data_IF_881293398948
#
_entry.id   IF_881293398948
#
_cell.length_a   1.000
_cell.length_b   1.000
_cell.length_c   1.000
_cell.angle_alpha   90.00
_cell.angle_beta   90.00
_cell.angle_gamma   90.00
#
_symmetry.space_group_name_H-M   'P 1'
#
loop_
_entity.id
_entity.type
_entity.pdbx_description
1 polymer ?
#
# COMPACT_ATOMS: atom_id res chain seq x y z
N UNK A 1 -13.74 77.53 -7.83
CA UNK A 1 -12.35 77.35 -7.35
C UNK A 1 -11.96 75.69 -6.67
N UNK A 2 -11.95 74.93 -7.14
CA UNK A 2 -10.79 74.07 -7.88
C UNK A 2 -9.62 73.72 -6.29
N UNK A 3 -9.81 72.94 -6.12
CA UNK A 3 -8.54 71.86 -5.41
C UNK A 3 -8.74 70.39 -5.30
N UNK A 4 -7.79 69.54 -6.30
CA UNK A 4 -7.43 68.47 -6.28
C UNK A 4 -6.42 68.21 -5.98
N UNK A 5 -6.78 67.49 -4.62
CA UNK A 5 -5.29 66.85 -4.32
C UNK A 5 -4.75 65.14 -4.46
N UNK A 6 -3.90 65.42 -5.72
CA UNK A 6 -3.69 63.90 -6.06
C UNK A 6 -2.53 63.86 -4.84
N UNK A 7 -2.97 62.32 -4.81
CA UNK A 7 -2.38 61.32 -4.21
C UNK A 7 -1.13 60.84 -4.92
N UNK A 8 -0.05 60.61 -4.46
CA UNK A 8 0.68 59.89 -5.30
C UNK A 8 0.53 58.07 -5.02
N UNK A 9 0.43 57.68 -6.04
CA UNK A 9 0.82 55.79 -6.22
C UNK A 9 2.19 55.26 -5.79
N UNK A 10 2.83 55.20 -4.97
CA UNK A 10 4.19 54.78 -4.63
C UNK A 10 3.85 53.54 -5.28
N UNK A 11 4.23 53.36 -6.53
CA UNK A 11 4.93 51.87 -6.90
C UNK A 11 6.32 51.59 -6.55
N UNK A 12 6.26 50.74 -5.18
CA UNK A 12 7.48 50.39 -4.53
C UNK A 12 7.14 48.40 -4.75
N UNK A 13 7.63 48.05 -5.95
CA UNK A 13 7.93 46.88 -6.70
C UNK A 13 9.35 47.12 -6.84
N UNK A 14 9.96 46.87 -5.38
CA UNK A 14 11.34 46.79 -5.63
C UNK A 14 11.90 45.33 -5.65
N UNK A 15 12.19 45.17 -7.21
CA UNK A 15 12.96 43.90 -7.46
C UNK A 15 14.06 43.73 -6.06
N UNK A 16 13.84 42.79 -5.79
CA UNK A 16 14.70 41.92 -5.36
C UNK A 16 15.85 41.59 -6.10
N UNK A 17 17.34 42.08 -5.65
CA UNK A 17 18.17 41.34 -6.62
C UNK A 17 18.39 40.01 -6.32
N UNK A 18 18.19 39.37 -7.54
CA UNK A 18 18.65 37.66 -7.58
C UNK A 18 19.64 37.54 -6.96
N UNK A 19 19.96 37.30 -5.80
CA UNK A 19 21.44 36.81 -4.91
C UNK A 19 21.31 35.59 -5.78
N UNK A 20 22.51 35.37 -5.86
CA UNK A 20 23.20 33.88 -6.50
C UNK A 20 22.63 32.57 -5.36
N UNK A 21 21.84 31.03 -5.78
CA UNK A 21 21.45 29.95 -5.39
C UNK A 21 22.34 29.92 -4.31
N UNK A 22 23.96 29.90 -4.84
CA UNK A 22 25.08 29.96 -3.35
C UNK A 22 24.99 30.60 -2.68
N UNK A 23 24.93 32.31 -2.50
CA UNK A 23 25.01 33.13 -1.76
C UNK A 23 23.36 32.57 -0.54
N UNK A 24 22.16 32.74 -1.43
CA UNK A 24 20.92 32.05 -0.22
C UNK A 24 21.25 30.78 0.52
N UNK A 25 22.02 29.70 -0.29
CA UNK A 25 21.90 28.73 0.58
C UNK A 25 23.38 28.97 1.64
N UNK A 26 24.09 29.44 1.56
CA UNK A 26 25.28 29.91 2.68
C UNK A 26 24.50 30.60 3.57
N UNK A 27 23.61 31.86 3.34
CA UNK A 27 22.99 32.36 4.20
C UNK A 27 21.85 31.87 5.16
N UNK A 28 21.27 30.59 4.27
CA UNK A 28 20.05 29.71 4.96
C UNK A 28 20.59 28.63 5.75
N UNK A 29 21.99 27.96 5.42
CA UNK A 29 22.69 27.51 6.30
C UNK A 29 23.15 27.89 7.48
N UNK A 30 23.87 29.16 7.32
CA UNK A 30 24.41 29.57 8.71
C UNK A 30 23.69 29.75 9.58
N UNK A 31 22.13 30.27 9.24
CA UNK A 31 21.28 30.93 9.82
C UNK A 31 20.38 29.38 10.70
N UNK A 32 20.48 28.55 9.16
CA UNK A 32 19.25 27.53 9.85
C UNK A 32 20.54 26.36 10.55
N UNK A 33 21.67 26.18 10.75
CA UNK A 33 22.82 25.11 10.78
C UNK A 33 22.25 23.60 11.68
N UNK A 34 22.01 24.21 12.92
CA UNK A 34 20.87 23.11 13.92
C UNK A 34 20.32 22.76 13.30
N UNK A 35 19.08 23.29 12.62
CA UNK A 35 18.23 22.38 11.62
C UNK A 35 18.89 21.25 11.16
N UNK A 36 19.84 21.69 10.08
CA UNK A 36 20.85 20.78 9.01
C UNK A 36 21.34 19.62 10.03
N UNK A 37 21.53 20.11 11.29
CA UNK A 37 22.70 19.26 12.43
C UNK A 37 21.69 17.90 12.44
N UNK A 38 21.05 18.23 12.95
CA UNK A 38 19.57 17.41 13.35
C UNK A 38 19.23 16.30 12.46
N UNK A 39 18.72 17.45 10.65
CA UNK A 39 19.10 16.09 9.61
C UNK A 39 20.08 14.94 9.32
N UNK A 40 21.15 15.89 9.61
CA UNK A 40 22.48 14.49 9.40
C UNK A 40 22.29 13.35 9.67
N UNK A 41 21.76 12.79 10.82
CA UNK A 41 21.70 11.43 11.33
C UNK A 41 20.73 10.71 10.33
N UNK A 42 20.13 11.17 10.18
CA UNK A 42 18.73 10.65 9.17
C UNK A 42 19.22 10.30 7.68
N UNK A 43 19.72 11.53 7.25
CA UNK A 43 20.17 11.73 5.70
C UNK A 43 21.20 10.79 5.93
N UNK A 44 22.56 10.47 6.59
CA UNK A 44 23.47 9.48 7.09
C UNK A 44 22.78 8.32 6.60
N UNK A 45 21.68 8.15 7.91
CA UNK A 45 20.84 6.66 7.57
C UNK A 45 20.36 6.16 5.93
N UNK A 46 19.45 7.16 5.94
CA UNK A 46 19.27 6.99 4.42
C UNK A 46 20.26 6.90 3.13
N UNK A 47 21.23 7.96 3.36
CA UNK A 47 22.00 7.33 1.99
C UNK A 47 22.99 5.98 2.64
N UNK A 48 23.12 5.47 3.86
CA UNK A 48 24.09 3.79 4.31
C UNK A 48 23.13 2.79 3.71
N UNK A 49 21.78 2.99 4.08
CA UNK A 49 21.20 2.06 4.22
C UNK A 49 19.79 1.78 3.11
N UNK A 50 19.42 3.35 2.38
CA UNK A 50 18.71 3.12 1.17
C UNK A 50 19.05 3.21 -0.07
N UNK A 51 20.16 4.21 -0.03
CA UNK A 51 20.74 4.25 -1.59
C UNK A 51 22.24 3.47 -1.97
N UNK A 52 23.19 3.31 -1.15
CA UNK A 52 24.01 2.98 -1.12
C UNK A 52 23.70 0.96 -1.68
N UNK A 53 22.97 0.40 -1.05
CA UNK A 53 22.11 -1.03 -1.38
C UNK A 53 21.57 -0.83 -3.22
N UNK A 54 21.08 0.13 -3.82
CA UNK A 54 20.75 0.39 -5.04
C UNK A 54 21.80 0.06 -5.87
N UNK A 55 23.16 0.82 -5.57
CA UNK A 55 23.95 0.21 -6.46
C UNK A 55 23.99 -1.62 -6.78
N UNK A 56 23.44 -2.43 -5.92
CA UNK A 56 23.12 -4.00 -5.90
C UNK A 56 22.03 -4.05 -7.16
N UNK A 57 21.24 -3.41 -7.85
CA UNK A 57 20.47 -3.46 -9.24
C UNK A 57 21.64 -3.69 -9.81
N UNK A 58 22.54 -3.21 -10.22
CA UNK A 58 23.91 -3.52 -11.14
C UNK A 58 23.32 -5.04 -11.26
N UNK A 59 23.55 -5.91 -10.40
CA UNK A 59 23.52 -7.27 -10.13
C UNK A 59 22.23 -8.29 -11.62
N UNK A 60 21.35 -7.08 -11.39
CA UNK A 60 20.50 -7.75 -12.84
C UNK A 60 20.50 -8.16 -14.21
N UNK A 61 21.64 -7.41 -13.97
CA UNK A 61 22.51 -7.26 -15.43
C UNK A 61 24.00 -8.06 -15.77
N UNK A 62 24.13 -9.02 -14.50
CA UNK A 62 25.61 -9.30 -14.55
C UNK A 62 25.43 -10.84 -13.99
N UNK A 63 26.29 -11.94 -15.04
CA UNK A 63 26.34 -13.15 -14.36
C UNK A 63 27.64 -13.02 -13.13
N UNK A 64 26.33 -12.82 -11.89
CA UNK A 64 27.25 -12.94 -10.45
C UNK A 64 27.81 -13.99 -10.48
N UNK A 65 29.49 -13.45 -9.93
CA UNK A 65 30.30 -14.62 -9.42
C UNK A 65 30.83 -14.22 -8.06
N UNK A 66 30.24 -14.91 -7.15
CA UNK A 66 30.94 -13.98 -5.91
C UNK A 66 32.49 -14.11 -5.57
N UNK A 67 33.47 -15.09 -6.26
CA UNK A 67 34.99 -14.94 -5.97
C UNK A 67 35.18 -13.65 -7.13
N UNK A 68 34.38 -12.44 -7.88
CA UNK A 68 34.57 -11.19 -8.55
C UNK A 68 34.17 -10.17 -8.01
N UNK A 69 33.05 -10.68 -7.22
CA UNK A 69 31.94 -9.52 -6.60
C UNK A 69 31.35 -8.91 -7.69
N UNK A 70 30.99 -8.07 -7.13
CA UNK A 70 29.66 -7.53 -8.16
C UNK A 70 30.24 -6.44 -9.21
N UNK A 71 31.38 -5.83 -9.14
CA UNK A 71 32.24 -5.06 -9.79
C UNK A 71 32.89 -5.76 -11.32
N UNK A 72 33.74 -7.28 -10.57
CA UNK A 72 34.42 -7.82 -11.40
C UNK A 72 33.80 -8.72 -12.53
N UNK A 73 32.19 -9.29 -11.72
CA UNK A 73 31.33 -9.92 -12.54
C UNK A 73 30.98 -9.29 -14.22
N UNK A 74 30.93 -10.74 -15.04
CA UNK A 74 30.90 -10.36 -16.18
C UNK A 74 29.23 -9.72 -16.41
N UNK A 75 28.85 -8.93 -17.62
CA UNK A 75 27.79 -8.11 -18.23
C UNK A 75 27.03 -9.30 -19.25
N UNK A 76 25.99 -9.20 -18.95
CA UNK A 76 24.63 -10.37 -19.77
C UNK A 76 23.81 -9.71 -20.37
N UNK A 77 23.73 -8.11 -20.13
CA UNK A 77 22.51 -7.65 -20.59
C UNK A 77 21.19 -7.86 -20.02
N UNK A 78 20.41 -8.59 -20.75
CA UNK A 78 18.97 -8.90 -20.46
C UNK A 78 19.03 -10.69 -20.22
N UNK A 79 19.59 -11.13 -20.64
CA UNK A 79 19.69 -12.85 -20.66
C UNK A 79 18.31 -12.97 -19.09
N UNK A 80 18.86 -13.01 -17.77
CA UNK A 80 17.84 -12.80 -16.65
C UNK A 80 16.45 -12.81 -17.15
N UNK A 81 16.30 -11.76 -17.74
CA UNK A 81 14.59 -11.47 -17.99
C UNK A 81 14.52 -12.40 -18.95
N UNK A 82 15.21 -12.96 -19.97
CA UNK A 82 14.46 -14.00 -21.02
C UNK A 82 14.49 -15.51 -19.77
N UNK A 83 15.82 -15.66 -19.10
CA UNK A 83 15.29 -17.08 -18.31
C UNK A 83 14.03 -16.78 -17.33
N UNK A 84 13.65 -15.34 -16.72
CA UNK A 84 12.30 -15.20 -15.80
C UNK A 84 11.13 -15.69 -16.43
N UNK A 85 11.06 -14.97 -17.56
CA UNK A 85 10.04 -14.81 -18.22
C UNK A 85 9.73 -17.06 -19.39
N UNK A 86 10.84 -17.39 -19.10
CA UNK A 86 11.18 -18.81 -19.34
C UNK A 86 10.48 -20.00 -18.27
N UNK A 87 10.55 -19.38 -17.16
CA UNK A 87 10.22 -19.92 -16.31
C UNK A 87 8.97 -19.85 -15.91
N UNK A 88 8.45 -21.04 -16.25
CA UNK A 88 6.60 -21.71 -15.38
C UNK A 88 6.28 -21.09 -14.21
N UNK A 89 7.08 -21.15 -13.03
CA UNK A 89 6.75 -20.50 -11.91
C UNK A 89 6.83 -19.51 -11.71
N UNK A 90 7.80 -18.36 -12.49
CA UNK A 90 7.82 -16.93 -12.45
C UNK A 90 6.46 -16.38 -13.11
N UNK A 91 5.58 -17.21 -14.30
CA UNK A 91 5.38 -17.14 -14.89
C UNK A 91 3.75 -17.10 -13.68
N UNK A 92 3.55 -18.15 -12.68
CA UNK A 92 2.75 -18.76 -12.37
C UNK A 92 2.86 -17.35 -10.86
N UNK A 93 4.05 -17.14 -10.48
CA UNK A 93 4.15 -16.18 -8.94
C UNK A 93 3.57 -14.95 -10.02
N UNK A 94 3.82 -14.27 -10.72
CA UNK A 94 3.46 -13.34 -11.32
C UNK A 94 1.39 -13.24 -11.27
N UNK A 95 1.28 -14.33 -12.35
CA UNK A 95 -0.05 -14.85 -12.42
C UNK A 95 -0.83 -14.24 -11.36
N UNK A 96 -0.61 -14.98 -9.89
CA UNK A 96 -0.93 -15.14 -8.56
C UNK A 96 -1.02 -13.90 -8.25
N UNK A 97 0.12 -12.84 -7.89
CA UNK A 97 0.65 -11.48 -7.80
C UNK A 97 -0.74 -10.40 -8.17
N UNK A 98 -0.91 -10.77 -9.87
CA UNK A 98 -1.78 -9.68 -10.25
C UNK A 98 -3.39 -10.00 -9.90
N UNK A 99 -3.71 -11.36 -9.87
CA UNK A 99 -4.86 -11.86 -9.42
C UNK A 99 -5.25 -11.51 -8.23
N UNK A 100 -4.51 -11.33 -7.37
CA UNK A 100 -4.56 -11.44 -5.76
C UNK A 100 -4.92 -10.04 -5.11
N UNK A 101 -3.71 -9.24 -6.12
CA UNK A 101 -3.61 -8.10 -5.73
C UNK A 101 -5.22 -7.11 -6.42
N UNK A 102 -5.57 -7.63 -7.41
CA UNK A 102 -6.87 -7.32 -8.20
C UNK A 102 -7.88 -7.29 -7.44
N UNK A 103 -8.19 -8.33 -6.77
CA UNK A 103 -9.02 -8.66 -5.78
C UNK A 103 -9.03 -8.05 -4.52
N UNK A 104 -7.85 -7.92 -3.84
CA UNK A 104 -7.28 -6.73 -2.66
C UNK A 104 -7.93 -5.38 -3.30
N UNK A 105 -7.64 -4.68 -4.51
CA UNK A 105 -8.24 -3.39 -5.16
C UNK A 105 -9.68 -3.70 -4.98
N UNK A 106 -10.20 -4.15 -5.66
CA UNK A 106 -11.68 -4.17 -5.66
C UNK A 106 -12.43 -4.18 -4.06
N UNK A 107 -12.07 -5.77 -3.38
CA UNK A 107 -12.77 -5.88 -2.34
C UNK A 107 -12.21 -5.06 -1.61
N UNK A 108 -10.71 -5.37 -1.15
CA UNK A 108 -10.10 -3.86 -0.05
C UNK A 108 -10.16 -2.83 -0.12
N UNK A 109 -10.17 -2.51 -0.95
CA UNK A 109 -10.87 -1.11 -1.12
C UNK A 109 -11.65 -0.57 -1.19
N UNK A 110 -13.00 -0.99 -1.77
CA UNK A 110 -14.28 -0.90 -1.56
C UNK A 110 -14.76 -0.85 -0.32
N UNK A 111 -14.42 -2.19 0.20
CA UNK A 111 -14.85 -2.17 2.04
C UNK A 111 -14.07 -1.47 2.71
N UNK A 112 -13.11 -0.76 2.52
CA UNK A 112 -12.63 -0.26 3.72
C UNK A 112 -12.76 1.37 3.08
N UNK A 113 -13.46 1.86 2.15
CA UNK A 113 -13.76 3.20 2.07
C UNK A 113 -15.68 2.84 2.52
N UNK A 114 -16.10 1.73 2.44
CA UNK A 114 -17.81 1.76 2.65
C UNK A 114 -17.55 1.39 4.47
N UNK A 115 -16.69 0.44 5.16
CA UNK A 115 -16.72 0.84 6.44
C UNK A 115 -16.24 1.99 6.88
N UNK A 116 -15.62 3.13 7.08
CA UNK A 116 -15.25 4.40 7.10
C UNK A 116 -16.61 4.98 6.72
N UNK A 117 -17.33 5.08 5.84
CA UNK A 117 -18.71 5.63 6.21
C UNK A 117 -19.46 5.24 7.03
N UNK A 118 -19.41 3.34 7.19
CA UNK A 118 -20.23 3.27 8.27
C UNK A 118 -19.86 3.54 9.57
N UNK A 119 -18.79 3.45 9.75
CA UNK A 119 -18.16 3.99 11.10
C UNK A 119 -18.84 5.57 11.49
N UNK A 120 -18.45 6.51 10.27
CA UNK A 120 -19.23 7.74 10.49
C UNK A 120 -20.36 7.84 10.88
N UNK A 121 -21.16 7.12 10.25
CA UNK A 121 -22.82 6.98 10.85
C UNK A 121 -22.94 6.77 12.59
N UNK A 122 -22.41 6.20 13.21
CA UNK A 122 -22.33 5.63 14.27
C UNK A 122 -22.42 6.81 15.26
N UNK A 123 -23.69 6.98 15.60
CA UNK A 123 -24.52 8.36 16.78
C UNK A 123 -23.33 8.21 18.12
N UNK A 124 -23.87 6.72 18.41
CA UNK A 124 -23.30 6.52 19.90
C UNK A 124 -22.14 6.55 19.75
N UNK A 125 -21.17 7.43 20.54
CA UNK A 125 -19.42 7.58 20.99
C UNK A 125 -19.07 6.36 21.25
N UNK A 126 -20.08 5.64 22.36
CA UNK A 126 -18.77 4.13 22.67
C UNK A 126 -19.27 3.30 21.85
N UNK A 127 -20.17 3.39 21.13
CA UNK A 127 -20.51 2.27 20.06
C UNK A 127 -19.21 2.27 18.93
N UNK A 128 -19.37 3.78 18.05
CA UNK A 128 -18.14 3.99 17.98
C UNK A 128 -16.68 3.88 17.97
N UNK A 129 -16.05 4.02 19.26
CA UNK A 129 -15.17 4.03 19.71
C UNK A 129 -14.86 2.00 20.22
N UNK A 130 -15.79 1.25 20.25
CA UNK A 130 -15.28 -0.16 20.34
C UNK A 130 -15.54 -0.51 18.98
N UNK A 131 -16.49 -0.12 17.78
CA UNK A 131 -16.24 -0.64 16.72
C UNK A 131 -14.85 -0.35 16.18
N UNK A 132 -14.38 0.99 16.44
CA UNK A 132 -13.03 1.32 15.67
C UNK A 132 -11.71 0.17 16.58
N UNK A 133 -12.16 -0.06 17.60
CA UNK A 133 -10.99 -0.35 18.54
C UNK A 133 -11.37 -2.03 18.06
N UNK A 134 -12.29 -2.76 17.46
CA UNK A 134 -12.00 -4.30 16.88
C UNK A 134 -11.51 -4.24 15.69
N UNK A 135 -11.88 -3.04 14.70
CA UNK A 135 -11.41 -3.03 13.79
C UNK A 135 -9.99 -3.02 13.60
N UNK A 136 -9.25 -1.71 14.29
CA UNK A 136 -8.20 -1.58 14.33
C UNK A 136 -7.12 -2.54 14.80
N UNK A 137 -7.79 -3.40 16.02
CA UNK A 137 -6.92 -4.25 16.78
C UNK A 137 -5.80 -5.19 15.77
N UNK A 138 -6.36 -5.93 14.40
CA UNK A 138 -6.00 -6.55 13.67
C UNK A 138 -4.21 -6.18 12.89
N UNK A 139 -4.65 -4.79 13.04
CA UNK A 139 -3.51 -4.44 12.07
C UNK A 139 -2.51 -4.44 13.00
N UNK A 140 -2.66 -3.98 14.08
CA UNK A 140 -1.09 -4.27 15.48
C UNK A 140 -0.57 -5.62 15.69
N UNK A 141 -0.97 -6.47 15.25
CA UNK A 141 -0.82 -7.61 15.31
C UNK A 141 0.58 -7.77 14.52
N UNK A 142 1.71 -8.46 14.63
CA UNK A 142 2.38 -9.54 13.51
C UNK A 142 1.45 -10.32 12.42
N UNK A 143 2.54 -10.44 11.20
CA UNK A 143 1.87 -11.74 10.50
C UNK A 143 1.78 -12.93 10.79
N UNK A 144 2.92 -12.91 11.11
CA UNK A 144 2.96 -14.61 11.88
C UNK A 144 2.20 -14.90 13.13
N UNK A 145 1.85 -13.83 14.12
CA UNK A 145 0.69 -13.78 14.91
C UNK A 145 -1.17 -14.25 14.22
N UNK A 146 -0.83 -13.16 13.47
CA UNK A 146 -2.35 -12.99 13.04
C UNK A 146 -2.69 -13.97 11.93
N UNK A 147 -1.38 -15.05 11.19
CA UNK A 147 -1.96 -15.87 10.31
C UNK A 147 -1.85 -17.09 10.90
N UNK A 148 -1.04 -17.51 12.26
CA UNK A 148 -1.54 -18.55 13.07
C UNK A 148 -2.84 -18.68 13.57
N UNK A 149 -3.14 -17.49 13.78
CA UNK A 149 -4.53 -17.12 13.99
C UNK A 149 -5.55 -18.02 13.08
N UNK A 150 -5.54 -17.34 12.12
CA UNK A 150 -6.02 -17.94 10.46
C UNK A 150 -6.00 -19.29 10.49
N UNK A 151 -5.04 -19.97 10.68
CA UNK A 151 -4.81 -21.32 10.89
C UNK A 151 -5.66 -21.98 11.72
N UNK A 152 -5.55 -21.85 13.06
CA UNK A 152 -6.01 -22.22 14.40
C UNK A 152 -7.61 -22.28 14.03
N UNK A 153 -8.32 -20.47 13.30
CA UNK A 153 -9.50 -20.54 12.68
C UNK A 153 -10.50 -21.43 11.76
N UNK A 154 -9.10 -22.19 10.52
CA UNK A 154 -9.33 -22.92 9.66
C UNK A 154 -9.02 -24.01 9.53
N UNK A 155 -8.28 -24.29 10.76
CA UNK A 155 -8.25 -26.18 11.30
C UNK A 155 -9.20 -26.78 10.41
N UNK A 156 -8.92 -27.54 10.13
CA UNK A 156 -9.78 -29.20 9.33
C UNK A 156 -9.61 -29.89 10.91
N UNK A 157 -11.01 -30.91 11.80
CA UNK A 157 -10.97 -31.60 12.29
C UNK A 157 -9.99 -32.80 12.10
N UNK A 158 -9.50 -33.37 13.20
CA UNK A 158 -8.44 -34.70 13.14
C UNK A 158 -9.45 -35.51 14.69
N UNK A 159 -9.22 -36.85 14.19
CA UNK A 159 -9.48 -37.69 15.33
C UNK A 159 -9.31 -37.34 16.52
N UNK A 160 -10.31 -36.83 17.59
CA UNK A 160 -10.42 -36.39 18.58
C UNK A 160 -10.30 -34.99 18.78
N UNK A 161 -10.50 -34.00 17.93
CA UNK A 161 -10.63 -32.62 17.88
C UNK A 161 -11.55 -31.95 16.90
N UNK A 162 -12.38 -31.39 17.33
CA UNK A 162 -13.50 -30.79 16.52
C UNK A 162 -13.36 -29.57 15.35
N UNK A 163 -11.81 -29.33 15.39
CA UNK A 163 -11.29 -28.20 14.35
C UNK A 163 -11.53 -26.79 14.92
N UNK A 164 -11.23 -26.08 13.83
CA UNK A 164 -11.17 -24.45 14.28
C UNK A 164 -12.81 -24.42 13.45
N UNK A 165 -12.95 -22.82 14.24
CA UNK A 165 -14.81 -22.35 14.68
C UNK A 165 -15.35 -22.14 13.43
N UNK A 166 -14.24 -22.08 12.11
CA UNK A 166 -15.30 -21.78 11.13
C UNK A 166 -15.54 -23.36 10.27
N UNK A 167 -15.03 -24.20 11.20
CA UNK A 167 -15.47 -25.65 10.93
C UNK A 167 -16.30 -26.15 11.88
N UNK A 168 -16.56 -25.37 13.08
CA UNK A 168 -17.46 -25.88 14.02
C UNK A 168 -19.04 -25.10 13.56
N UNK A 169 -18.84 -23.96 12.88
CA UNK A 169 -20.02 -23.44 12.31
C UNK A 169 -20.60 -24.22 11.35
N UNK A 170 -19.79 -24.41 9.89
CA UNK A 170 -19.58 -25.35 8.67
C UNK A 170 -20.81 -26.69 9.30
N UNK A 171 -20.23 -27.24 10.21
CA UNK A 171 -20.96 -28.84 10.81
C UNK A 171 -21.98 -28.41 11.44
N UNK A 172 -21.99 -27.13 12.32
CA UNK A 172 -23.63 -26.84 13.11
C UNK A 172 -24.89 -26.19 12.24
N UNK A 173 -23.97 -25.88 10.99
CA UNK A 173 -25.76 -25.10 9.83
C UNK A 173 -25.94 -26.82 8.80
N UNK A 174 -24.98 -28.29 9.28
CA UNK A 174 -25.57 -29.32 9.02
C UNK A 174 -24.37 -29.88 7.53
N UNK A 175 -23.06 -28.79 7.09
CA UNK A 175 -22.40 -29.06 6.48
C UNK A 175 -20.97 -29.71 6.42
N UNK A 176 -20.23 -30.28 5.68
CA UNK A 176 -18.94 -30.78 6.01
C UNK A 176 -17.95 -30.15 6.07
N UNK A 177 -17.25 -30.84 6.97
CA UNK A 177 -16.33 -29.97 6.87
C UNK A 177 -15.05 -29.46 6.30
N UNK A 178 -14.10 -28.27 5.93
CA UNK A 178 -13.31 -28.42 4.92
C UNK A 178 -11.66 -27.88 5.52
N UNK A 179 -10.84 -28.71 4.77
CA UNK A 179 -9.73 -28.74 4.76
C UNK A 179 -9.19 -26.96 3.85
N UNK A 180 -9.37 -25.71 4.70
CA UNK A 180 -9.28 -25.07 4.12
C UNK A 180 -7.77 -24.62 3.33
N UNK A 181 -6.88 -24.94 4.01
CA UNK A 181 -5.37 -25.27 3.95
C UNK A 181 -4.42 -25.86 2.92
N UNK A 182 -5.84 -26.79 2.32
CA UNK A 182 -5.21 -27.90 1.22
C UNK A 182 -6.13 -27.61 0.19
N UNK A 183 -6.82 -26.68 0.10
CA UNK A 183 -7.70 -26.50 -1.26
C UNK A 183 -7.16 -24.80 -2.05
N UNK A 184 -6.13 -25.61 -3.63
CA UNK A 184 -5.89 -24.30 -3.79
C UNK A 184 -7.14 -23.07 -4.45
N UNK A 185 -8.23 -23.67 -4.85
CA UNK A 185 -9.46 -23.50 -5.19
C UNK A 185 -9.63 -21.96 -4.30
N UNK A 186 -9.45 -22.27 -3.11
CA UNK A 186 -10.30 -21.22 -1.97
C UNK A 186 -9.07 -20.58 -1.12
N UNK A 187 -7.61 -20.20 -1.84
CA UNK A 187 -7.00 -20.14 -0.99
C UNK A 187 -6.25 -18.49 -1.18
N UNK A 188 -6.58 -18.14 -2.51
CA UNK A 188 -6.89 -17.00 -3.18
C UNK A 188 -7.85 -15.98 -2.47
N UNK A 189 -8.93 -16.44 -1.77
CA UNK A 189 -10.06 -16.01 -1.03
C UNK A 189 -9.66 -15.66 0.34
N UNK A 190 -9.07 -16.51 0.82
CA UNK A 190 -8.27 -16.60 1.97
C UNK A 190 -7.44 -15.68 2.23
N UNK A 191 -6.49 -15.23 1.26
CA UNK A 191 -5.34 -14.28 1.57
C UNK A 191 -5.88 -12.77 1.05
N UNK A 192 -7.37 -12.49 0.58
CA UNK A 192 -7.96 -11.40 0.22
C UNK A 192 -8.60 -11.69 1.39
N UNK A 193 -9.55 -12.46 2.09
CA UNK A 193 -10.33 -11.73 3.35
C UNK A 193 -9.51 -11.70 4.10
N UNK A 194 -7.99 -12.07 5.17
CA UNK A 194 -7.14 -12.25 5.67
C UNK A 194 -6.68 -10.87 5.32
N UNK A 195 -6.05 -10.32 4.46
CA UNK A 195 -5.90 -9.27 3.83
C UNK A 195 -6.62 -7.61 4.37
N UNK A 196 -7.72 -8.15 3.82
CA UNK A 196 -8.99 -7.34 4.00
C UNK A 196 -8.95 -6.91 5.75
N UNK A 197 -8.83 -7.78 6.45
CA UNK A 197 -9.27 -8.21 8.01
C UNK A 197 -7.97 -7.61 8.98
N UNK A 198 -6.45 -7.30 8.35
CA UNK A 198 -5.83 -7.54 8.37
C UNK A 198 -5.75 -5.62 8.53
N UNK A 199 -5.83 -5.16 7.52
CA UNK A 199 -5.40 -3.63 6.70
C UNK A 199 -6.69 -3.00 7.16
N UNK A 200 -7.89 -3.09 7.04
CA UNK A 200 -8.78 -2.63 7.53
C UNK A 200 -9.07 -1.23 8.52
N UNK A 201 -8.38 -1.45 9.50
CA UNK A 201 -8.32 -0.58 10.61
C UNK A 201 -7.41 0.44 10.40
N UNK A 202 -6.62 0.48 9.54
CA UNK A 202 -5.78 1.54 9.30
C UNK A 202 -6.33 2.20 8.03
N UNK A 203 -6.65 1.67 7.23
CA UNK A 203 -7.21 2.22 5.77
C UNK A 203 -8.53 3.17 6.23
N UNK A 204 -9.25 2.51 7.40
CA UNK A 204 -10.85 3.31 7.57
C UNK A 204 -10.01 4.63 8.42
N UNK A 205 -8.84 4.84 9.01
CA UNK A 205 -8.88 5.66 9.84
C UNK A 205 -8.33 6.97 8.67
N UNK A 206 -7.71 6.92 7.85
CA UNK A 206 -7.25 7.79 6.64
C UNK A 206 -8.81 8.16 5.97
N UNK A 207 -9.57 7.67 6.19
CA UNK A 207 -10.71 7.67 5.05
C UNK A 207 -11.67 8.41 6.02
N UNK A 208 -11.59 8.57 7.66
CA UNK A 208 -12.50 8.65 8.56
C UNK A 208 -11.79 10.36 9.08
N UNK A 209 -10.41 10.15 8.66
CA UNK A 209 -9.79 12.28 9.23
C UNK A 209 -10.56 12.96 7.47
N UNK A 210 -10.57 11.76 6.21
CA UNK A 210 -10.91 13.04 5.30
C UNK A 210 -12.74 13.11 5.80
N UNK A 211 -12.98 12.67 6.15
CA UNK A 211 -14.54 12.87 6.49
C UNK A 211 -14.53 13.71 7.81
N UNK A 212 -13.36 13.70 8.49
CA UNK A 212 -13.53 14.55 9.83
C UNK A 212 -13.00 15.94 9.31
N UNK A 213 -12.48 16.32 8.25
CA UNK A 213 -12.19 17.27 6.98
C UNK A 213 -13.26 18.12 6.92
N UNK A 214 -14.72 17.39 6.43
CA UNK A 214 -15.61 18.49 5.86
C UNK A 214 -16.17 19.38 6.63
N UNK A 215 -16.50 21.00 6.16
CA UNK A 215 -17.13 21.62 7.22
C UNK A 215 -18.27 21.27 7.68
N UNK A 216 -18.69 21.46 8.79
CA UNK A 216 -19.90 20.94 9.54
C UNK A 216 -20.94 21.83 9.01
N UNK A 217 -20.60 23.07 8.30
CA UNK A 217 -21.61 24.33 8.01
C UNK A 217 -22.16 23.95 6.95
N UNK A 218 -21.74 23.06 5.73
CA UNK A 218 -22.57 21.98 5.43
C UNK A 218 -23.71 21.08 5.30
N UNK A 219 -23.22 20.53 6.50
CA UNK A 219 -24.29 19.60 6.96
C UNK A 219 -25.71 20.19 7.67
N UNK A 220 -25.21 21.46 8.21
CA UNK A 220 -26.19 22.53 9.30
C UNK A 220 -27.07 22.83 7.65
N UNK A 221 -26.60 23.10 6.93
CA UNK A 221 -27.46 24.09 5.56
C UNK A 221 -28.27 22.65 5.02
N UNK A 222 -27.68 22.08 4.88
CA UNK A 222 -28.50 20.79 4.37
C UNK A 222 -29.51 20.41 5.57
N UNK A 223 -29.14 20.12 6.14
CA UNK A 223 -30.46 20.35 7.65
C UNK A 223 -31.39 21.00 7.73
N UNK A 224 -31.21 22.16 7.74
CA UNK A 224 -32.33 23.01 7.09
C UNK A 224 -33.02 22.98 6.04
N UNK A 225 -32.55 22.67 4.92
CA UNK A 225 -33.17 21.91 3.53
C UNK A 225 -33.97 21.46 3.99
N UNK A 226 -33.96 20.15 4.76
CA UNK A 226 -34.63 19.19 5.37
C UNK A 226 -34.13 17.87 4.46
N UNK A 227 -32.36 17.97 4.29
CA UNK A 227 -32.05 16.69 3.69
C UNK A 227 -31.87 15.61 4.91
N UNK A 228 -32.38 14.47 4.49
CA UNK A 228 -32.09 13.37 5.36
C UNK A 228 -30.52 12.71 5.29
N UNK A 229 -30.24 11.75 6.38
CA UNK A 229 -29.05 11.45 6.26
C UNK A 229 -28.28 10.73 5.16
N UNK A 230 -29.36 9.96 4.69
CA UNK A 230 -28.81 9.50 3.11
C UNK A 230 -28.42 10.42 1.88
N UNK A 231 -29.40 11.97 1.92
CA UNK A 231 -29.02 12.86 0.93
C UNK A 231 -27.72 13.63 1.63
N UNK A 232 -27.17 13.60 2.99
CA UNK A 232 -26.00 14.52 3.50
C UNK A 232 -25.11 13.17 2.84
N UNK A 233 -25.12 12.09 3.11
CA UNK A 233 -23.85 11.04 2.73
C UNK A 233 -23.29 11.09 1.02
N UNK A 234 -24.73 10.96 0.49
CA UNK A 234 -24.50 11.13 -0.78
C UNK A 234 -23.81 12.35 -1.11
N UNK A 235 -24.43 13.09 -1.05
CA UNK A 235 -24.48 14.92 -1.47
C UNK A 235 -22.99 15.43 -1.31
N UNK A 236 -22.73 15.16 0.35
CA UNK A 236 -22.15 16.00 0.54
C UNK A 236 -20.61 15.12 1.38
N UNK A 237 -21.06 14.02 1.61
CA UNK A 237 -19.77 13.53 2.55
C UNK A 237 -19.08 12.71 1.23
N UNK A 238 -19.39 11.77 0.52
CA UNK A 238 -18.46 11.06 -0.69
C UNK A 238 -18.33 11.82 -1.94
N UNK A 239 -18.84 12.95 -1.86
CA UNK A 239 -18.03 13.92 -2.96
C UNK A 239 -16.74 14.81 -2.20
N UNK A 240 -17.23 15.31 -1.29
CA UNK A 240 -15.94 15.80 -0.48
C UNK A 240 -14.50 14.67 0.08
N UNK A 241 -14.97 13.76 0.23
CA UNK A 241 -13.90 12.81 0.13
C UNK A 241 -13.26 11.95 -0.88
N UNK A 242 -13.99 12.68 -2.15
CA UNK A 242 -13.89 11.89 -3.53
C UNK A 242 -12.29 12.26 -3.60
N UNK A 243 -11.36 13.35 -3.34
CA UNK A 243 -10.04 13.15 -3.55
C UNK A 243 -9.22 12.71 -2.73
N UNK A 244 -9.40 12.40 -1.73
CA UNK A 244 -8.30 11.56 -0.49
C UNK A 244 -8.63 10.23 -0.78
N UNK A 245 -9.80 9.65 -1.48
CA UNK A 245 -10.07 8.53 -1.80
C UNK A 245 -9.26 8.50 -3.27
N UNK A 246 -9.70 9.25 -4.01
CA UNK A 246 -8.56 9.08 -5.26
C UNK A 246 -6.98 9.10 -5.14
N UNK A 247 -6.71 9.52 -4.24
CA UNK A 247 -5.29 9.77 -3.96
C UNK A 247 -4.78 8.42 -3.43
N UNK A 248 -5.49 7.66 -2.54
CA UNK A 248 -5.55 5.99 -1.77
C UNK A 248 -5.47 5.50 -2.46
N UNK A 249 -6.40 5.32 -4.20
CA UNK A 249 -6.78 4.28 -5.02
C UNK A 249 -5.21 4.19 -5.73
N UNK A 250 -4.80 5.85 -5.99
CA UNK A 250 -3.36 5.70 -7.04
C UNK A 250 -2.51 5.23 -5.81
N UNK A 251 -2.48 5.26 -4.63
CA UNK A 251 -1.60 4.30 -4.10
C UNK A 251 -1.61 2.75 -4.09
N UNK A 252 -2.84 2.42 -4.05
CA UNK A 252 -3.11 0.98 -4.31
C UNK A 252 -2.92 0.78 -5.34
N UNK A 253 -3.17 1.05 -6.38
CA UNK A 253 -2.52 0.84 -7.82
C UNK A 253 -1.29 0.37 -7.49
N UNK A 254 -0.18 1.57 -7.35
CA UNK A 254 1.06 1.44 -7.46
C UNK A 254 1.77 -0.11 -6.72
N UNK A 255 1.06 -0.79 -5.75
CA UNK A 255 0.92 -1.83 -4.98
C UNK A 255 0.67 -2.79 -5.93
N UNK A 256 0.35 -2.73 -6.53
CA UNK A 256 -0.67 -3.97 -7.89
C UNK A 256 0.54 -5.32 -7.94
N UNK A 257 1.93 -4.55 -8.42
CA UNK A 257 2.87 -5.85 -8.79
C UNK A 257 3.41 -5.79 -7.62
N UNK A 258 2.93 -5.11 -6.14
CA UNK A 258 3.98 -5.75 -4.56
C UNK A 258 3.03 -6.34 -3.78
N UNK A 259 3.59 -7.94 -3.65
CA UNK A 259 2.94 -8.76 -2.88
C UNK A 259 3.25 -8.74 -1.06
N UNK A 260 2.17 -8.70 -0.50
CA UNK A 260 2.76 -9.01 0.71
C UNK A 260 3.20 -10.49 1.10
N UNK A 261 4.63 -10.49 0.91
CA UNK A 261 5.65 -10.96 1.34
C UNK A 261 4.90 -12.28 3.19
N UNK A 262 5.44 -11.37 3.92
CA UNK A 262 4.83 -11.63 5.34
C UNK A 262 3.65 -12.79 5.44
N UNK A 263 2.19 -12.49 4.27
CA UNK A 263 1.23 -13.22 4.71
C UNK A 263 1.12 -14.26 4.20
N UNK A 264 2.06 -13.76 2.62
CA UNK A 264 1.81 -15.44 2.11
C UNK A 264 2.92 -16.42 2.40
N UNK A 265 3.99 -15.99 2.87
CA UNK A 265 5.17 -16.57 3.59
C UNK A 265 4.31 -17.48 4.76
N UNK A 266 3.58 -16.95 5.88
CA UNK A 266 3.26 -17.44 6.74
C UNK A 266 2.35 -18.18 6.84
N UNK A 267 1.06 -18.06 5.64
CA UNK A 267 -0.19 -19.24 5.15
C UNK A 267 -0.07 -19.86 4.23
N UNK A 268 1.06 -20.04 3.30
CA UNK A 268 1.06 -20.90 2.24
C UNK A 268 1.84 -22.03 2.53
N UNK A 269 1.55 -23.34 1.88
CA UNK A 269 1.90 -24.52 2.24
C UNK A 269 1.95 -25.48 0.67
N UNK A 270 2.93 -26.78 0.71
CA UNK A 270 2.85 -27.35 -0.70
C UNK A 270 1.77 -27.31 -1.29
N UNK A 271 0.56 -27.81 -0.72
CA UNK A 271 -0.94 -27.93 -1.80
C UNK A 271 -1.39 -26.47 -1.65
N UNK A 272 -0.98 -25.58 -1.71
CA UNK A 272 -1.43 -24.15 -2.28
C UNK A 272 -0.35 -23.45 -3.21
N UNK A 273 0.82 -24.00 -3.30
CA UNK A 273 1.61 -23.58 -4.51
C UNK A 273 1.33 -22.68 -5.38
N UNK A 274 0.37 -23.78 -6.33
CA UNK A 274 0.23 -23.47 -7.75
C UNK A 274 -0.77 -21.81 -7.86
N UNK A 275 -1.31 -21.30 -6.35
CA UNK A 275 -2.86 -20.66 -6.25
C UNK A 275 -2.17 -19.61 -5.84
N UNK A 276 -1.17 -19.67 -4.80
CA UNK A 276 -0.54 -19.06 -3.38
C UNK A 276 0.56 -18.23 -3.72
N UNK A 277 1.27 -19.05 -4.43
CA UNK A 277 3.03 -18.78 -4.38
C UNK A 277 2.67 -17.08 -5.60
N UNK A 278 3.38 -16.05 -4.36
CA UNK A 278 3.41 -15.11 -4.88
C UNK A 278 4.98 -14.43 -5.63
N UNK A 279 5.52 -13.48 -6.16
CA UNK A 279 6.23 -13.34 -6.70
C UNK A 279 7.02 -12.39 -5.91
N UNK A 280 6.83 -11.89 -4.45
CA UNK A 280 7.85 -11.87 -2.96
C UNK A 280 8.67 -13.49 -2.71
N UNK A 281 7.76 -14.54 -2.60
CA UNK A 281 7.92 -15.49 -2.08
C UNK A 281 8.91 -16.69 -3.21
N UNK A 282 7.97 -16.17 -4.26
CA UNK A 282 8.83 -17.03 -5.34
C UNK A 282 10.67 -16.08 -5.57
N UNK A 283 10.66 -14.92 -5.32
CA UNK A 283 11.90 -14.29 -5.26
C UNK A 283 12.58 -14.51 -4.04
N UNK A 284 11.87 -14.40 -2.83
CA UNK A 284 12.64 -14.91 -1.28
C UNK A 284 13.54 -16.80 -2.22
N UNK A 285 12.31 -17.40 -2.63
CA UNK A 285 12.82 -19.04 -3.13
C UNK A 285 14.10 -19.11 -3.46
N UNK A 286 14.16 -18.34 -4.30
CA UNK A 286 14.97 -18.48 -5.67
C UNK A 286 16.78 -17.65 -5.09
N UNK A 287 16.55 -16.61 -3.92
CA UNK A 287 17.45 -15.87 -3.54
C UNK A 287 17.92 -16.87 -2.04
N UNK A 288 17.28 -16.34 -1.20
CA UNK A 288 17.23 -16.54 0.56
C UNK A 288 16.69 -17.94 0.59
N UNK A 289 15.96 -18.24 0.25
CA UNK A 289 15.55 -19.76 0.52
C UNK A 289 16.58 -21.22 -0.19
N UNK A 290 17.71 -20.47 -0.39
CA UNK A 290 18.56 -22.18 -0.81
C UNK A 290 18.93 -22.13 -2.23
N UNK A 291 18.23 -20.85 -3.08
CA UNK A 291 18.43 -21.08 -4.30
C UNK A 291 20.24 -20.34 -4.64
N UNK A 292 20.67 -19.47 -3.78
CA UNK A 292 21.97 -18.57 -4.08
C UNK A 292 21.38 -17.39 -5.32
N UNK A 293 20.49 -17.94 -6.07
CA UNK A 293 20.22 -17.09 -7.58
C UNK A 293 20.33 -15.44 -7.35
N UNK A 294 21.02 -14.45 -6.79
CA UNK A 294 20.64 -13.09 -6.39
C UNK A 294 20.82 -12.44 -7.65
N UNK A 295 21.41 -12.32 -8.87
CA UNK A 295 21.24 -12.01 -9.52
C UNK A 295 19.67 -12.19 -10.75
N UNK A 296 18.81 -13.05 -10.39
CA UNK A 296 17.68 -13.24 -10.67
C UNK A 296 16.91 -12.87 -10.27
N UNK A 297 17.10 -12.79 -8.90
CA UNK A 297 15.79 -12.13 -7.56
C UNK A 297 16.37 -10.65 -7.85
N UNK A 298 17.39 -10.55 -8.65
CA UNK A 298 17.44 -9.09 -8.50
C UNK A 298 17.21 -8.18 -9.32
N UNK A 299 16.84 -8.97 -10.82
CA UNK A 299 16.30 -8.88 -12.08
C UNK A 299 14.74 -9.21 -12.12
N UNK A 300 14.29 -9.77 -11.14
CA UNK A 300 12.76 -10.23 -10.68
C UNK A 300 12.26 -8.68 -10.30
N UNK A 301 12.96 -8.56 -8.82
CA UNK A 301 12.37 -7.18 -7.95
C UNK A 301 12.71 -5.95 -9.14
N UNK A 302 13.78 -5.67 -9.81
CA UNK A 302 13.65 -4.58 -10.67
C UNK A 302 12.51 -4.87 -11.19
N UNK A 303 12.51 -5.56 -11.92
CA UNK A 303 11.15 -5.48 -12.96
C UNK A 303 9.81 -5.27 -12.43
N UNK A 304 9.51 -5.79 -11.15
CA UNK A 304 7.99 -5.30 -10.52
C UNK A 304 8.24 -3.64 -9.80
N UNK A 305 8.95 -3.02 -10.06
CA UNK A 305 8.91 -1.98 -9.21
C UNK A 305 9.20 -0.98 -10.65
N UNK A 306 9.78 -1.43 -11.75
CA UNK A 306 9.36 -0.73 -12.55
C UNK A 306 7.70 -0.60 -13.16
N UNK A 307 7.77 -2.08 -12.92
CA UNK A 307 6.04 -2.48 -13.70
C UNK A 307 5.06 -1.67 -12.74
N UNK A 308 5.37 -1.25 -11.23
CA UNK A 308 4.72 -0.23 -10.22
C UNK A 308 4.93 1.26 -10.80
N UNK A 309 5.96 1.95 -10.66
CA UNK A 309 6.06 2.81 -11.01
C UNK A 309 5.58 3.07 -12.46
N UNK A 310 5.29 2.41 -13.61
CA UNK A 310 4.64 2.55 -14.81
C UNK A 310 3.55 2.71 -14.70
N UNK A 311 2.62 1.67 -13.93
CA UNK A 311 1.29 1.69 -13.44
C UNK A 311 0.55 3.03 -12.57
N UNK A 312 1.87 3.49 -11.58
CA UNK A 312 1.05 4.56 -10.83
C UNK A 312 1.30 6.08 -11.66
N UNK A 313 2.23 5.97 -12.67
CA UNK A 313 2.26 7.18 -13.52
C UNK A 313 1.02 7.04 -14.68
N UNK A 314 0.54 5.86 -14.97
CA UNK A 314 -0.17 5.90 -16.05
C UNK A 314 -1.38 6.06 -15.11
N UNK A 315 -2.00 5.52 -14.18
CA UNK A 315 -3.10 6.05 -13.44
C UNK A 315 -2.99 7.36 -12.65
N UNK A 316 -2.20 8.05 -12.36
CA UNK A 316 -2.05 9.35 -12.59
C UNK A 316 -1.84 10.78 -13.46
N UNK A 317 -1.94 9.89 -14.85
CA UNK A 317 -2.45 10.66 -15.92
C UNK A 317 -3.75 10.42 -16.25
N UNK A 318 -4.48 9.53 -15.73
CA UNK A 318 -6.24 9.04 -15.90
C UNK A 318 -6.70 9.95 -15.07
N UNK A 319 -6.65 9.66 -13.32
CA UNK A 319 -7.17 10.68 -13.25
C UNK A 319 -6.75 12.24 -12.77
N UNK A 320 -6.00 12.32 -12.75
CA UNK A 320 -6.04 14.52 -13.49
C UNK A 320 -6.57 14.53 -14.91
N UNK A 321 -7.53 13.58 -15.43
CA UNK A 321 -8.14 13.70 -16.85
C UNK A 321 -9.86 13.65 -16.43
N UNK A 322 -9.53 13.18 -14.74
CA UNK A 322 -10.96 13.55 -14.22
C UNK A 322 -11.15 14.48 -13.05
N UNK A 323 -10.60 15.41 -13.48
CA UNK A 323 -10.76 16.87 -12.41
C UNK A 323 -10.16 16.50 -11.48
N UNK A 324 -9.79 15.53 -11.00
CA UNK A 324 -9.16 14.73 -9.45
C UNK A 324 -8.01 15.26 -9.37
N UNK A 325 -7.98 16.20 -8.12
CA UNK A 325 -6.13 16.32 -7.87
C UNK A 325 -4.99 14.94 -7.98
N UNK A 326 -4.30 14.83 -9.02
CA UNK A 326 -3.38 13.73 -8.76
C UNK A 326 -1.98 13.96 -7.59
N UNK A 327 -1.35 12.99 -7.70
CA UNK A 327 -0.32 12.95 -7.03
C UNK A 327 1.17 13.65 -7.37
N UNK A 328 1.62 14.18 -8.88
CA UNK A 328 2.32 14.97 -9.30
C UNK A 328 1.52 16.04 -10.06
#
# INVERSE_FOLDING_TARGET
>A
MSGQTGVPRAHYFSKEPKESLLVRFSTAARKYWFIYLLAIPGLLFLLVFSYAPMYGVVLAFKDFKMNLGVLGSPWVGLTHYRELFADPAFIQAFKNTVIINIYNLIFGFTFNVFLALMINELQMKRLKSVVQTCVYLPYFLSWVIFAGLVQVFLQAPVPGDVGGVVNQVIQAMGGEPIDFMKRPEMFRGILVITNIIKTAGYSTIIYLAAVAGVDPALYEAASIDGANRRDMLLHITIPRILPSVAVMFLLSISQLFLSNFDQVYNLYNNFVLNTGDVLSTYIYRISLGGGGEFELSTAANLLLNVMGLIALVVTNRFVKKLDVMGIF
#
